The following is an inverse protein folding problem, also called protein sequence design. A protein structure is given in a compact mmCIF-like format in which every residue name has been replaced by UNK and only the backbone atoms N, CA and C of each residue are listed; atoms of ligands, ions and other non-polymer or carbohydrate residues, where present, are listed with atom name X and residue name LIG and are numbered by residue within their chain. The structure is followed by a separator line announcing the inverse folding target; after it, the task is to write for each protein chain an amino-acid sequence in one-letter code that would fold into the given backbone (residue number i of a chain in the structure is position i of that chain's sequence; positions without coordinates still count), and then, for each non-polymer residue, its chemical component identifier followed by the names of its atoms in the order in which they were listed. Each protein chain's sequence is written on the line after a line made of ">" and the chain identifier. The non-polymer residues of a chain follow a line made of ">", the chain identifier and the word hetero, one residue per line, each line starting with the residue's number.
data_IF_326974079919
#
_entry.id   IF_326974079919
#
_cell.length_a   1.000
_cell.length_b   1.000
_cell.length_c   1.000
_cell.angle_alpha   90.00
_cell.angle_beta   90.00
_cell.angle_gamma   90.00
#
_symmetry.space_group_name_H-M   'P 1'
#
loop_
_entity.id
_entity.type
_entity.pdbx_description
1 polymer ?
#
# COMPACT_ATOMS: atom_id res chain seq x y z
N UNK A 1 51.44 9.66 -21.97
CA UNK A 1 50.52 9.38 -21.15
C UNK A 1 50.11 8.05 -20.93
N UNK A 2 50.52 7.29 -19.57
CA UNK A 2 51.08 6.36 -19.00
C UNK A 2 49.85 5.72 -18.59
N UNK A 3 49.61 4.24 -19.42
CA UNK A 3 48.84 2.98 -19.30
C UNK A 3 48.93 2.78 -17.59
N UNK A 4 49.81 3.32 -16.48
CA UNK A 4 49.73 2.77 -15.37
C UNK A 4 48.21 4.11 -14.86
N UNK A 5 47.46 4.57 -14.86
CA UNK A 5 46.38 5.56 -14.69
C UNK A 5 45.40 4.87 -15.09
N UNK A 6 45.52 4.06 -16.54
CA UNK A 6 44.33 3.93 -16.95
C UNK A 6 43.73 2.65 -16.11
N UNK A 7 45.16 1.71 -15.71
CA UNK A 7 44.65 0.45 -14.41
C UNK A 7 43.78 0.89 -13.63
N UNK A 8 44.83 2.36 -12.38
CA UNK A 8 44.05 3.03 -11.33
C UNK A 8 42.64 3.12 -11.61
N UNK A 9 42.12 3.70 -12.01
CA UNK A 9 41.14 3.76 -12.76
C UNK A 9 40.13 2.86 -13.12
N UNK A 10 40.24 1.61 -13.94
CA UNK A 10 39.53 0.33 -13.91
C UNK A 10 39.51 -0.14 -12.60
N UNK A 11 40.14 -0.25 -12.15
CA UNK A 11 40.01 -1.25 -10.49
C UNK A 11 39.43 -0.27 -9.46
N UNK A 12 39.08 0.89 -10.17
CA UNK A 12 38.51 1.96 -8.85
C UNK A 12 37.11 1.59 -9.03
N UNK A 13 36.74 1.31 -10.64
CA UNK A 13 35.32 1.22 -11.07
C UNK A 13 34.56 -0.09 -11.32
N UNK A 14 35.30 -1.11 -10.68
CA UNK A 14 35.03 -2.58 -10.53
C UNK A 14 34.75 -2.61 -9.35
N UNK A 15 35.20 -1.90 -8.24
CA UNK A 15 34.93 -1.99 -6.63
C UNK A 15 33.64 -1.30 -6.19
N UNK A 16 33.30 -0.59 -7.54
CA UNK A 16 32.23 -0.01 -6.99
C UNK A 16 30.85 -0.10 -7.51
N UNK A 17 30.90 -1.31 -8.30
CA UNK A 17 30.46 -2.36 -9.04
C UNK A 17 29.07 -3.19 -8.15
N UNK A 18 29.87 -3.30 -6.81
CA UNK A 18 29.54 -4.71 -6.37
C UNK A 18 28.12 -4.52 -4.98
N UNK A 19 27.90 -2.64 -5.12
CA UNK A 19 26.84 -2.42 -3.77
C UNK A 19 25.74 -2.32 -4.62
N UNK A 20 25.30 -2.90 -5.82
CA UNK A 20 24.48 -2.47 -6.34
C UNK A 20 23.36 -4.23 -6.28
N UNK A 21 23.78 -5.31 -5.43
CA UNK A 21 22.98 -6.02 -4.98
C UNK A 21 22.48 -5.90 -4.06
N UNK A 22 21.04 -6.83 -3.66
CA UNK A 22 20.37 -6.59 -2.67
C UNK A 22 19.59 -5.16 -2.24
N UNK A 23 18.35 -5.14 -2.84
CA UNK A 23 16.96 -4.45 -2.40
C UNK A 23 15.66 -4.38 -2.83
N UNK A 24 15.72 -6.21 -3.15
CA UNK A 24 14.55 -6.50 -4.03
C UNK A 24 13.88 -8.32 -3.52
N UNK A 25 15.05 -8.53 -2.62
CA UNK A 25 14.42 -10.06 -2.68
C UNK A 25 14.52 -10.65 -1.31
N UNK A 26 13.84 -10.20 -0.55
CA UNK A 26 13.62 -10.47 0.91
C UNK A 26 11.69 -10.50 1.01
N UNK A 27 11.79 -11.16 -0.16
CA UNK A 27 10.02 -11.41 -0.39
C UNK A 27 9.52 -12.69 0.90
N UNK A 28 9.48 -11.98 2.22
CA UNK A 28 9.17 -12.85 3.48
C UNK A 28 8.40 -14.20 3.61
N UNK A 29 9.62 -15.33 3.56
CA UNK A 29 8.34 -16.61 3.49
C UNK A 29 8.31 -16.84 4.55
N UNK A 30 7.56 -16.78 5.03
CA UNK A 30 6.95 -16.67 6.05
C UNK A 30 5.29 -16.39 6.87
N UNK A 31 4.93 -15.19 5.18
CA UNK A 31 3.36 -15.23 5.15
C UNK A 31 2.72 -15.14 3.99
N UNK A 32 2.78 -16.27 3.34
CA UNK A 32 2.48 -16.36 2.04
C UNK A 32 1.59 -17.07 2.00
N UNK A 33 0.08 -15.90 1.61
CA UNK A 33 -1.20 -16.49 1.59
C UNK A 33 -1.13 -17.18 -0.10
N UNK A 34 -0.45 -17.33 -0.78
CA UNK A 34 -0.93 -17.88 -2.02
C UNK A 34 -1.05 -19.07 -2.34
N UNK A 35 -1.84 -19.33 -3.02
CA UNK A 35 -2.38 -20.99 -3.13
C UNK A 35 -0.75 -22.31 -3.77
N UNK A 36 -1.09 -23.46 -3.60
CA UNK A 36 -0.16 -23.88 -3.65
C UNK A 36 -0.40 -23.67 -5.43
N UNK A 37 0.74 -23.90 -6.47
CA UNK A 37 0.87 -23.87 -7.47
C UNK A 37 0.23 -24.95 -8.53
N UNK A 38 -0.15 -26.51 -7.30
CA UNK A 38 -1.09 -27.71 -7.95
C UNK A 38 -2.29 -27.88 -7.62
N UNK A 39 -2.93 -26.29 -6.85
CA UNK A 39 -4.05 -26.54 -5.95
C UNK A 39 -5.69 -26.98 -6.53
N UNK A 40 -5.56 -27.17 -8.26
CA UNK A 40 -6.66 -26.81 -9.38
C UNK A 40 -7.81 -25.96 -8.95
N UNK A 41 -7.19 -24.73 -7.49
CA UNK A 41 -8.79 -24.19 -7.46
C UNK A 41 -8.96 -23.10 -8.54
N UNK A 42 -9.95 -23.09 -8.91
CA UNK A 42 -10.53 -21.66 -9.21
C UNK A 42 -10.43 -20.55 -8.93
N UNK A 43 -10.20 -19.65 -10.11
CA UNK A 43 -9.88 -18.02 -9.87
C UNK A 43 -10.62 -17.90 -8.24
N UNK A 44 -11.64 -18.03 -8.15
CA UNK A 44 -13.25 -17.47 -7.28
C UNK A 44 -12.71 -18.08 -6.20
N UNK A 45 -11.90 -19.42 -5.89
CA UNK A 45 -11.94 -20.34 -5.25
C UNK A 45 -10.27 -19.79 -4.36
N UNK A 46 -9.51 -19.40 -5.45
CA UNK A 46 -8.12 -19.20 -5.30
C UNK A 46 -8.15 -17.88 -4.11
N UNK A 47 -8.69 -16.54 -4.73
CA UNK A 47 -9.52 -14.85 -3.82
C UNK A 47 -9.99 -15.66 -2.15
N UNK A 48 -10.52 -16.19 -2.66
CA UNK A 48 -11.62 -16.98 -1.56
C UNK A 48 -10.23 -17.85 -0.25
N UNK A 49 -9.34 -18.22 -0.69
CA UNK A 49 -8.10 -18.85 0.20
C UNK A 49 -7.55 -17.45 0.33
N UNK A 50 -6.75 -16.77 -0.41
CA UNK A 50 -5.96 -15.55 -0.06
C UNK A 50 -6.65 -14.82 0.79
N UNK A 51 -8.19 -14.24 1.02
CA UNK A 51 -8.66 -13.17 1.94
C UNK A 51 -9.56 -13.92 3.15
N UNK A 52 -9.08 -15.63 2.71
CA UNK A 52 -9.35 -16.53 4.40
C UNK A 52 -7.81 -16.09 5.17
N UNK A 53 -7.20 -16.76 4.32
CA UNK A 53 -5.65 -16.15 4.96
C UNK A 53 -5.39 -15.20 5.68
N UNK A 54 -5.83 -13.88 4.66
CA UNK A 54 -5.67 -12.44 4.92
C UNK A 54 -6.08 -12.37 6.52
N UNK A 55 -7.61 -12.41 6.44
CA UNK A 55 -7.85 -12.65 7.71
C UNK A 55 -7.45 -13.05 8.99
N UNK A 56 -7.04 -14.27 8.76
CA UNK A 56 -6.53 -14.90 9.86
C UNK A 56 -5.05 -14.55 11.08
N UNK A 57 -4.11 -14.17 9.24
CA UNK A 57 -2.71 -13.56 9.61
C UNK A 57 -2.80 -12.08 9.79
N UNK A 58 -3.85 -11.41 9.63
CA UNK A 58 -3.78 -9.74 9.69
C UNK A 58 -3.06 -9.05 10.73
N UNK A 59 -2.73 -9.69 11.91
CA UNK A 59 -1.86 -9.28 13.22
C UNK A 59 -0.75 -9.38 12.82
N UNK A 60 -0.07 -10.26 11.52
CA UNK A 60 1.43 -10.88 11.43
C UNK A 60 1.54 -10.05 10.03
N UNK A 61 1.24 -9.12 9.31
CA UNK A 61 1.58 -8.14 8.61
C UNK A 61 1.53 -6.86 8.38
N UNK A 62 2.22 -6.28 7.82
CA UNK A 62 2.25 -5.08 7.55
C UNK A 62 1.14 -4.25 6.48
N UNK A 63 0.69 -3.30 6.30
CA UNK A 63 -0.35 -2.56 5.40
C UNK A 63 0.86 -2.76 4.02
N UNK A 64 1.99 -2.91 3.86
CA UNK A 64 2.50 -3.27 2.48
C UNK A 64 2.29 -4.38 2.18
N UNK A 65 2.52 -5.57 3.12
CA UNK A 65 2.36 -6.94 2.62
C UNK A 65 0.76 -7.12 2.54
N UNK A 66 -0.17 -6.35 3.37
CA UNK A 66 -1.54 -6.82 2.95
C UNK A 66 -1.87 -6.24 1.55
N UNK A 67 -1.58 -5.28 1.12
CA UNK A 67 -1.90 -4.62 -0.04
C UNK A 67 -1.59 -5.53 -1.11
N UNK A 68 -0.09 -5.60 -0.63
CA UNK A 68 0.51 -6.77 -2.09
C UNK A 68 -0.43 -7.91 -2.23
N UNK A 69 -1.04 -8.37 -1.13
CA UNK A 69 -2.26 -9.79 -1.16
C UNK A 69 -3.39 -9.16 -1.46
N UNK A 70 -3.95 -8.02 -1.66
CA UNK A 70 -4.72 -7.64 -1.91
C UNK A 70 -4.88 -7.45 -3.34
N UNK A 71 -3.72 -6.72 -4.22
CA UNK A 71 -3.20 -6.60 -5.36
C UNK A 71 -2.90 -8.04 -6.24
N UNK A 72 -2.50 -9.09 -5.68
CA UNK A 72 -2.54 -10.23 -6.17
C UNK A 72 -4.11 -11.16 -6.19
N UNK A 73 -5.43 -10.76 -6.06
CA UNK A 73 -6.19 -11.34 -5.90
C UNK A 73 -6.94 -10.73 -7.32
N UNK A 74 -7.34 -11.63 -8.08
CA UNK A 74 -8.04 -11.60 -9.61
C UNK A 74 -9.25 -10.99 -9.84
N UNK A 75 -10.32 -11.01 -8.68
CA UNK A 75 -11.79 -10.15 -8.84
C UNK A 75 -11.40 -9.37 -8.27
N UNK A 76 -12.18 -7.93 -8.44
CA UNK A 76 -12.20 -6.42 -8.21
C UNK A 76 -12.96 -6.37 -6.77
N UNK A 77 -13.38 -7.37 -6.54
CA UNK A 77 -14.25 -7.13 -5.18
C UNK A 77 -14.02 -7.83 -4.92
N UNK A 78 -12.92 -8.41 -4.74
CA UNK A 78 -12.46 -9.59 -3.41
C UNK A 78 -11.02 -8.60 -3.19
N UNK A 79 -10.56 -8.17 -4.04
CA UNK A 79 -9.08 -7.05 -4.03
C UNK A 79 -9.52 -5.91 -3.17
N UNK A 80 -10.72 -5.45 -3.25
CA UNK A 80 -11.48 -4.05 -2.47
C UNK A 80 -11.57 -4.93 -0.94
N UNK A 81 -12.25 -5.87 -0.76
CA UNK A 81 -12.91 -6.40 0.19
C UNK A 81 -11.20 -6.75 1.47
N UNK A 82 -10.27 -6.80 0.45
CA UNK A 82 -8.80 -7.50 1.30
C UNK A 82 -8.20 -6.08 1.59
N UNK A 83 -8.66 -4.65 1.00
CA UNK A 83 -8.26 -3.17 1.16
C UNK A 83 -8.62 -2.80 2.45
N UNK A 84 -9.77 -3.12 2.64
CA UNK A 84 -10.63 -2.98 3.51
C UNK A 84 -9.72 -3.23 4.82
N UNK A 85 -10.21 -4.70 4.87
CA UNK A 85 -9.15 -5.60 5.75
C UNK A 85 -8.08 -5.07 6.40
N UNK A 86 -7.23 -4.47 4.93
CA UNK A 86 -6.45 -3.81 5.45
C UNK A 86 -6.59 -2.25 6.37
N UNK A 87 -7.47 -2.03 6.20
CA UNK A 87 -7.46 -0.50 6.82
C UNK A 87 -8.41 -0.72 8.04
N UNK A 88 -8.97 -1.52 8.24
CA UNK A 88 -9.56 -1.35 9.73
C UNK A 88 -9.37 -2.63 10.08
N UNK A 89 -8.86 -3.59 10.05
CA UNK A 89 -8.61 -4.96 10.53
C UNK A 89 -7.07 -5.06 10.69
N UNK A 90 -5.94 -4.08 10.53
CA UNK A 90 -4.72 -4.51 10.78
C UNK A 90 -4.27 -3.55 12.04
N UNK A 91 -3.24 -3.98 12.63
CA UNK A 91 -3.05 -3.07 14.28
C UNK A 91 -2.38 -1.63 13.75
N UNK A 92 -2.83 -1.03 14.12
CA UNK A 92 -2.14 0.82 13.92
C UNK A 92 -1.60 0.84 12.79
N UNK A 93 -2.37 1.37 11.58
CA UNK A 93 -2.39 2.08 10.20
C UNK A 93 -2.33 3.63 10.87
N UNK A 94 -0.73 4.14 10.24
CA UNK A 94 -0.64 5.21 10.20
C UNK A 94 -1.33 5.86 8.99
N UNK A 95 -1.01 7.84 8.87
CA UNK A 95 -1.99 8.45 7.96
C UNK A 95 -1.14 8.54 6.43
N UNK A 96 -0.02 7.86 7.01
CA UNK A 96 0.66 7.96 5.43
C UNK A 96 0.45 6.01 4.89
N UNK A 97 -0.24 5.27 5.07
CA UNK A 97 -0.80 3.89 5.10
C UNK A 97 -1.70 4.14 4.79
N UNK A 98 -2.89 4.89 5.79
CA UNK A 98 -3.95 5.20 5.45
C UNK A 98 -4.58 5.85 4.09
N UNK A 99 -3.61 6.95 3.81
CA UNK A 99 -3.69 7.19 2.33
C UNK A 99 -3.18 6.45 1.16
N UNK A 100 -2.10 5.64 1.60
CA UNK A 100 -1.95 4.99 0.75
C UNK A 100 -2.91 3.75 0.41
N UNK A 101 -3.86 3.40 0.99
CA UNK A 101 -4.79 2.16 0.71
C UNK A 101 -6.03 3.11 0.50
N UNK A 102 -5.95 4.25 0.92
CA UNK A 102 -7.64 5.10 0.07
C UNK A 102 -6.97 5.12 -1.18
N UNK A 103 -5.18 5.62 -1.91
CA UNK A 103 -5.30 5.46 -3.27
C UNK A 103 -5.23 4.51 -3.89
N UNK A 104 -5.11 2.68 -3.25
CA UNK A 104 -4.99 1.46 -4.01
C UNK A 104 -6.37 1.23 -3.92
N UNK A 105 -7.90 2.07 -3.80
CA UNK A 105 -8.66 1.10 -3.85
C UNK A 105 -9.50 1.35 -5.33
N UNK A 106 -9.78 0.79 -5.54
CA UNK A 106 -10.61 0.02 -6.98
C UNK A 106 -12.05 1.22 -7.19
N UNK A 107 -12.71 1.32 -6.36
CA UNK A 107 -13.74 1.80 -6.34
C UNK A 107 -13.95 3.05 -5.90
N UNK A 108 -14.62 4.26 -7.06
CA UNK A 108 -14.40 5.97 -6.66
C UNK A 108 -15.02 6.27 -5.07
N UNK A 109 -16.11 5.02 -4.97
CA UNK A 109 -17.13 5.31 -3.43
C UNK A 109 -16.39 5.01 -2.22
N UNK A 110 -15.42 3.91 -2.24
CA UNK A 110 -14.67 3.27 -1.52
C UNK A 110 -13.69 4.21 -1.26
N UNK A 111 -12.91 4.37 -1.77
CA UNK A 111 -11.87 5.29 -2.09
C UNK A 111 -11.91 6.86 -1.45
N UNK A 112 -13.23 7.08 -1.75
CA UNK A 112 -13.33 8.34 -0.80
C UNK A 112 -14.03 8.11 0.24
N UNK A 113 -14.41 7.22 0.39
CA UNK A 113 -14.75 7.36 2.30
C UNK A 113 -13.93 6.57 2.70
N UNK A 114 -12.97 5.94 2.19
CA UNK A 114 -11.59 5.44 3.14
C UNK A 114 -10.63 6.66 3.19
N UNK A 115 -10.62 7.62 2.37
CA UNK A 115 -10.15 9.25 2.27
C UNK A 115 -10.91 10.44 3.63
N UNK A 116 -12.07 9.71 3.70
CA UNK A 116 -12.54 10.53 5.05
C UNK A 116 -12.48 10.07 5.81
N UNK A 117 -12.15 8.40 6.20
CA UNK A 117 -11.65 7.57 7.17
C UNK A 117 -10.79 7.96 7.23
N UNK A 118 -9.69 8.60 6.45
CA UNK A 118 -8.32 8.94 6.92
C UNK A 118 -8.03 10.46 7.48
N UNK A 119 -9.19 11.55 7.21
CA UNK A 119 -9.92 12.76 7.56
C UNK A 119 -9.87 12.63 8.78
N UNK A 120 -11.17 12.21 8.93
CA UNK A 120 -11.20 12.01 10.85
C UNK A 120 -10.27 11.27 11.92
N UNK A 121 -10.04 10.09 11.05
CA UNK A 121 -9.39 8.55 12.42
C UNK A 121 -8.28 9.92 12.97
N UNK A 122 -7.10 10.63 11.47
CA UNK A 122 -6.13 11.29 12.28
C UNK A 122 -6.21 12.65 12.36
N UNK A 123 -7.65 13.19 12.92
CA UNK A 123 -8.13 14.71 12.48
C UNK A 123 -7.52 15.65 13.76
N UNK A 124 -6.39 14.78 15.14
CA UNK A 124 -5.84 16.06 15.45
C UNK A 124 -4.47 15.68 15.45
N UNK A 125 -3.88 14.81 14.42
CA UNK A 125 -2.19 15.05 14.00
C UNK A 125 -2.85 15.32 12.52
N UNK A 126 -3.18 15.07 11.76
CA UNK A 126 -3.42 15.39 10.58
C UNK A 126 -2.96 16.76 9.67
N UNK A 127 -1.92 17.43 9.33
CA UNK A 127 -1.95 18.55 9.33
C UNK A 127 -2.42 19.07 8.07
N UNK A 128 -3.06 20.76 8.32
CA UNK A 128 -4.03 21.55 7.15
C UNK A 128 -3.62 21.18 5.75
N UNK A 129 -2.39 21.11 5.59
CA UNK A 129 -2.10 20.68 4.07
C UNK A 129 -2.10 19.25 3.87
N UNK A 130 -1.62 18.51 4.57
CA UNK A 130 -2.26 16.90 3.97
C UNK A 130 -3.56 16.37 4.42
N UNK A 131 -4.59 17.20 4.93
CA UNK A 131 -5.64 17.14 4.65
C UNK A 131 -6.46 17.69 4.05
N UNK A 132 -5.99 18.84 3.20
CA UNK A 132 -6.21 19.48 2.04
C UNK A 132 -6.20 18.25 0.83
N UNK A 133 -4.81 17.76 1.12
CA UNK A 133 -4.26 16.81 -0.18
C UNK A 133 -5.04 15.97 -0.48
N UNK A 134 -5.64 15.09 0.54
CA UNK A 134 -6.30 14.32 0.61
C UNK A 134 -7.66 14.84 0.12
N UNK A 135 -8.53 15.56 0.51
CA UNK A 135 -9.64 15.71 0.19
C UNK A 135 -9.75 16.82 -1.28
N UNK A 136 -8.47 17.49 -1.55
CA UNK A 136 -8.25 17.54 -3.25
C UNK A 136 -8.56 16.35 -3.89
N UNK A 137 -8.11 14.84 -3.84
CA UNK A 137 -7.87 13.72 -4.21
C UNK A 137 -8.91 12.69 -4.16
N UNK A 138 -10.32 13.41 -3.26
CA UNK A 138 -10.98 12.57 -3.99
C UNK A 138 -11.61 12.59 -5.98
N UNK A 139 -12.44 11.57 -5.57
CA UNK A 139 -12.70 10.99 -7.02
C UNK A 139 -14.29 11.77 -7.41
N UNK A 140 -15.44 12.48 -6.22
CA UNK A 140 -16.71 13.14 -6.00
C UNK A 140 -15.94 14.77 -6.03
N UNK A 141 -16.49 15.45 -6.78
CA UNK A 141 -16.20 16.86 -6.40
C UNK A 141 -17.16 17.33 -5.09
N UNK A 142 -17.84 17.05 -5.37
CA UNK A 142 -18.90 17.13 -3.53
C UNK A 142 -18.44 17.04 -2.59
N UNK A 143 -17.53 15.74 -2.74
CA UNK A 143 -16.90 15.29 -1.52
C UNK A 143 -15.61 15.97 -1.29
N UNK A 144 -14.91 16.14 -2.91
CA UNK A 144 -13.19 17.15 -2.58
C UNK A 144 -13.90 18.75 -2.10
N UNK A 145 -14.90 19.22 -2.29
CA UNK A 145 -15.76 20.26 -1.83
C UNK A 145 -15.62 20.73 -0.48
N UNK A 146 -16.31 19.28 0.28
CA UNK A 146 -16.93 19.13 1.72
C UNK A 146 -15.70 19.53 2.25
N UNK A 147 -14.75 17.90 2.08
CA UNK A 147 -13.38 17.84 2.68
C UNK A 147 -12.35 19.14 2.24
N UNK A 148 -12.70 20.22 1.38
CA UNK A 148 -12.05 21.32 1.36
C UNK A 148 -12.24 22.07 2.46
N UNK A 149 -13.56 22.67 2.91
CA UNK A 149 -13.93 23.16 4.09
C UNK A 149 -14.05 22.42 4.99
N UNK A 150 -13.78 21.33 5.66
CA UNK A 150 -13.64 20.80 6.42
C UNK A 150 -12.03 20.50 7.32
N UNK A 151 -11.40 20.53 6.20
CA UNK A 151 -10.20 20.86 6.47
C UNK A 151 -9.56 22.36 6.67
N UNK A 152 -10.27 23.26 6.13
CA UNK A 152 -9.69 24.52 6.16
C UNK A 152 -10.48 25.45 7.40
N UNK A 153 -11.95 24.77 7.97
CA UNK A 153 -12.66 25.46 9.12
C UNK A 153 -12.31 24.66 10.56
N UNK A 154 -12.97 23.20 10.33
CA UNK A 154 -12.92 22.37 10.95
C UNK A 154 -12.29 21.04 11.75
N UNK A 155 -10.67 21.48 11.07
CA UNK A 155 -9.78 20.49 11.76
C UNK A 155 -9.36 21.12 13.43
N UNK A 156 -9.19 19.95 13.77
CA UNK A 156 -9.28 20.08 15.60
C UNK A 156 -7.40 20.47 15.86
#
# INVERSE_FOLDING_TARGET
>A
MDSRWLKIVFSVLTVMSIYAIDAGAAVSAATSCEPSKGSGLAMDQRDDYRLKCLKKKKNQLSVSQCLSLAKSMEYSNNSEDARMVCLYDLQKVSLKECAQIAKNMEYADSGDETKWHCIREFNKTISKKQCLALGKSMSYPANSDRAQQYCENELQ
#
